data_IF_441284011511
#
_entry.id   IF_441284011511
#
_cell.length_a   1.000
_cell.length_b   1.000
_cell.length_c   1.000
_cell.angle_alpha   90.00
_cell.angle_beta   90.00
_cell.angle_gamma   90.00
#
_symmetry.space_group_name_H-M   'P 1'
#
loop_
_entity.id
_entity.type
_entity.pdbx_description
1 polymer ?
#
# COMPACT_ATOMS: atom_id res chain seq x y z
N UNK A 1 4.56 21.45 -24.55
CA UNK A 1 3.79 20.98 -25.73
C UNK A 1 3.32 19.69 -25.05
N UNK A 2 2.31 19.37 -25.46
CA UNK A 2 1.43 18.05 -25.23
C UNK A 2 1.93 16.96 -26.06
N UNK A 3 1.87 15.58 -25.42
CA UNK A 3 1.59 14.90 -26.11
C UNK A 3 1.04 14.52 -27.40
N UNK A 4 -0.52 14.78 -27.36
CA UNK A 4 -0.87 15.02 -27.75
C UNK A 4 -1.30 15.43 -29.58
N UNK A 5 -0.67 17.04 -29.21
CA UNK A 5 0.11 17.52 -30.59
C UNK A 5 0.77 17.30 -30.94
N UNK A 6 1.85 17.11 -30.53
CA UNK A 6 3.18 16.41 -31.23
C UNK A 6 2.80 15.00 -32.16
N UNK A 7 1.98 13.74 -31.94
CA UNK A 7 1.47 12.65 -32.22
C UNK A 7 0.49 12.67 -33.13
N UNK A 8 -0.57 13.62 -33.15
CA UNK A 8 -1.94 13.32 -33.67
C UNK A 8 -2.75 12.34 -32.55
N UNK A 9 -2.41 11.73 -31.58
CA UNK A 9 -3.10 10.69 -30.81
C UNK A 9 -4.55 11.39 -30.16
N UNK A 10 -5.94 10.69 -30.22
CA UNK A 10 -6.79 10.80 -29.50
C UNK A 10 -6.33 10.33 -28.42
N UNK A 11 -5.92 10.69 -26.94
CA UNK A 11 -5.65 10.25 -25.79
C UNK A 11 -6.46 10.60 -24.47
N UNK A 12 -7.42 9.83 -24.23
CA UNK A 12 -8.36 10.29 -22.79
C UNK A 12 -7.31 10.24 -21.57
N UNK A 13 -6.86 11.50 -21.48
CA UNK A 13 -5.95 11.38 -19.63
C UNK A 13 -7.00 11.34 -18.92
N UNK A 14 -7.19 9.89 -17.88
CA UNK A 14 -7.77 10.00 -16.65
C UNK A 14 -7.39 11.01 -15.76
N UNK A 15 -8.23 11.49 -14.84
CA UNK A 15 -7.58 11.73 -13.55
C UNK A 15 -6.26 10.95 -12.98
N UNK A 16 -4.98 11.86 -12.29
CA UNK A 16 -4.04 11.26 -12.03
C UNK A 16 -4.27 10.48 -10.63
N UNK A 17 -4.01 9.20 -10.79
CA UNK A 17 -3.81 8.09 -9.71
C UNK A 17 -3.00 7.82 -8.91
N UNK A 18 -3.45 8.02 -7.13
CA UNK A 18 -2.57 8.02 -6.32
C UNK A 18 -2.14 6.24 -6.01
N UNK A 19 -1.02 5.63 -6.05
CA UNK A 19 -0.41 4.87 -5.92
C UNK A 19 -0.84 3.96 -4.52
N UNK A 20 -1.85 3.94 -3.53
CA UNK A 20 -1.67 3.71 -2.09
C UNK A 20 -1.67 2.09 -2.01
N UNK A 21 -1.02 1.56 -0.77
CA UNK A 21 -0.78 0.29 -0.35
C UNK A 21 -1.85 0.13 0.60
N UNK A 22 -1.86 -1.02 1.35
CA UNK A 22 -2.27 -1.51 2.48
C UNK A 22 -1.43 -1.75 3.93
N UNK A 23 -1.51 -1.99 4.49
CA UNK A 23 -0.84 -2.85 5.59
C UNK A 23 -1.30 -2.95 6.95
N UNK A 24 -0.74 -3.67 8.11
CA UNK A 24 -1.35 -4.57 9.40
C UNK A 24 -0.30 -4.00 10.15
N UNK A 25 -1.08 -3.08 11.37
CA UNK A 25 -0.52 -2.68 12.43
C UNK A 25 -0.44 -3.31 13.92
N UNK A 26 -1.09 -4.84 13.99
CA UNK A 26 -0.69 -5.58 14.71
C UNK A 26 -0.67 -6.84 14.44
N UNK A 27 -0.04 -7.65 15.57
CA UNK A 27 -0.09 -9.43 15.12
C UNK A 27 -1.44 -9.88 15.24
N UNK A 28 -1.69 -10.89 14.31
CA UNK A 28 -2.83 -11.70 14.60
C UNK A 28 -2.45 -13.50 14.09
N UNK A 29 -3.38 -13.97 15.06
CA UNK A 29 -3.35 -15.34 14.75
C UNK A 29 -4.48 -15.98 14.03
N UNK A 30 -4.60 -16.91 12.72
CA UNK A 30 -6.04 -17.28 12.07
C UNK A 30 -5.84 -18.88 12.35
N UNK A 31 -6.18 -19.82 12.77
CA UNK A 31 -6.87 -21.00 12.39
C UNK A 31 -7.75 -21.39 11.61
N UNK A 32 -7.81 -21.55 10.40
CA UNK A 32 -8.65 -21.28 9.35
C UNK A 32 -8.75 -22.75 8.41
N UNK A 33 -10.16 -23.60 8.70
CA UNK A 33 -10.77 -24.64 7.93
C UNK A 33 -10.86 -24.64 6.63
N UNK A 34 -10.65 -24.96 5.49
CA UNK A 34 -11.69 -25.09 4.13
C UNK A 34 -11.84 -26.35 4.45
N UNK A 35 -13.10 -26.69 4.16
CA UNK A 35 -13.81 -27.74 4.04
C UNK A 35 -14.80 -27.73 3.13
N UNK A 36 -15.19 -28.72 1.99
CA UNK A 36 -16.14 -28.38 0.86
C UNK A 36 -16.40 -29.54 0.37
N UNK A 37 -18.09 -30.45 1.17
CA UNK A 37 -18.14 -31.87 0.25
C UNK A 37 -19.30 -31.40 -0.71
N UNK A 38 -19.52 -31.82 -1.77
CA UNK A 38 -20.36 -31.62 -3.02
C UNK A 38 -20.30 -32.72 -4.15
N UNK A 39 -21.45 -33.57 -3.94
CA UNK A 39 -21.42 -34.80 -4.79
C UNK A 39 -20.24 -35.44 -5.72
N UNK A 40 -18.84 -35.65 -5.32
CA UNK A 40 -17.95 -35.55 -6.06
C UNK A 40 -16.86 -35.62 -5.19
N UNK A 41 -15.20 -35.56 -5.24
CA UNK A 41 -13.67 -34.86 -4.81
C UNK A 41 -13.82 -33.98 -3.43
N UNK A 42 -13.91 -34.31 -2.58
CA UNK A 42 -13.92 -33.43 -1.42
C UNK A 42 -12.86 -32.61 -1.23
N UNK A 43 -12.80 -31.31 -0.78
CA UNK A 43 -11.59 -30.73 -0.56
C UNK A 43 -11.18 -30.14 0.73
N UNK A 44 -10.09 -29.88 1.30
CA UNK A 44 -9.90 -30.38 2.97
C UNK A 44 -8.71 -29.57 3.09
N UNK A 45 -8.39 -28.41 3.81
CA UNK A 45 -7.19 -27.87 3.97
C UNK A 45 -7.72 -27.07 5.52
N UNK A 46 -6.14 -27.06 6.10
CA UNK A 46 -6.38 -26.39 7.66
C UNK A 46 -5.03 -25.63 8.02
N UNK A 47 -5.05 -24.80 7.93
CA UNK A 47 -4.15 -23.53 8.10
C UNK A 47 -4.29 -23.04 9.31
N UNK A 48 -3.21 -22.41 10.19
CA UNK A 48 -2.89 -21.88 11.15
C UNK A 48 -1.25 -20.78 10.68
N UNK A 49 -2.32 -19.31 10.24
CA UNK A 49 -0.97 -18.64 9.90
C UNK A 49 -0.96 -17.42 10.98
N UNK A 50 0.36 -17.43 11.51
CA UNK A 50 0.59 -16.12 12.37
C UNK A 50 0.75 -14.68 11.17
N UNK A 51 0.21 -13.48 11.55
CA UNK A 51 0.74 -12.20 10.51
C UNK A 51 1.20 -11.44 11.63
N UNK A 52 2.23 -10.96 11.26
CA UNK A 52 2.96 -9.41 12.35
C UNK A 52 3.51 -8.70 11.08
N UNK A 53 3.35 -7.25 11.79
CA UNK A 53 3.59 -6.33 10.86
C UNK A 53 5.14 -6.21 10.98
N UNK A 54 5.77 -5.96 10.19
CA UNK A 54 6.93 -5.01 10.09
C UNK A 54 7.51 -4.07 10.04
N UNK A 55 8.77 -3.51 9.53
CA UNK A 55 8.98 -2.10 9.60
C UNK A 55 8.66 -1.61 8.61
N UNK A 56 8.53 -0.26 8.10
CA UNK A 56 8.08 0.10 6.66
C UNK A 56 9.31 0.04 5.58
N UNK A 57 8.69 -0.50 4.28
CA UNK A 57 9.61 -1.36 3.32
C UNK A 57 10.81 -2.09 3.91
N UNK A 58 10.49 -3.19 4.52
CA UNK A 58 10.50 -4.75 4.38
C UNK A 58 9.84 -5.68 3.42
N UNK A 59 8.35 -5.04 2.95
CA UNK A 59 7.84 -5.61 1.98
C UNK A 59 6.96 -7.01 2.62
N UNK A 60 7.15 -7.99 2.06
CA UNK A 60 6.38 -9.23 2.23
C UNK A 60 7.02 -10.47 2.35
N UNK A 61 7.56 -11.16 3.73
CA UNK A 61 7.76 -12.53 4.08
C UNK A 61 7.07 -13.49 4.44
N UNK A 62 7.32 -14.56 4.04
CA UNK A 62 6.46 -16.02 3.89
C UNK A 62 7.45 -16.68 4.74
N UNK A 63 7.23 -17.57 5.61
CA UNK A 63 8.15 -18.71 6.66
C UNK A 63 7.11 -20.10 6.71
N UNK A 64 7.96 -20.78 6.74
CA UNK A 64 6.88 -21.89 7.22
C UNK A 64 7.62 -22.34 8.04
N UNK A 65 7.18 -22.75 9.92
CA UNK A 65 7.55 -23.56 10.39
C UNK A 65 6.82 -24.95 10.98
N UNK A 66 5.95 -25.80 9.77
CA UNK A 66 5.57 -26.72 10.12
C UNK A 66 6.47 -27.72 10.64
N UNK A 67 5.98 -28.69 11.86
CA UNK A 67 7.23 -29.61 12.15
C UNK A 67 6.17 -31.06 12.35
N UNK A 68 6.66 -32.02 12.05
CA UNK A 68 6.30 -33.33 11.84
C UNK A 68 5.30 -33.92 10.95
N UNK A 69 5.30 -33.01 9.67
CA UNK A 69 4.97 -33.45 8.30
C UNK A 69 2.77 -32.99 8.26
N UNK A 70 2.48 -32.13 9.43
CA UNK A 70 1.10 -31.96 9.66
C UNK A 70 0.93 -31.13 8.39
N UNK A 71 1.50 -30.12 8.02
CA UNK A 71 0.84 -30.12 6.43
C UNK A 71 2.37 -30.82 5.31
N UNK A 72 1.79 -31.68 4.32
CA UNK A 72 3.17 -32.09 3.71
C UNK A 72 3.96 -30.62 2.75
N UNK A 73 4.99 -31.15 2.52
CA UNK A 73 5.79 -29.71 1.63
C UNK A 73 5.09 -29.25 0.65
N UNK A 74 4.92 -30.37 0.14
CA UNK A 74 4.07 -29.91 -1.29
C UNK A 74 3.08 -29.27 -1.64
N UNK A 75 2.03 -29.11 -0.44
CA UNK A 75 1.56 -28.24 -0.15
C UNK A 75 1.61 -27.01 0.64
N UNK A 76 2.63 -26.32 0.97
CA UNK A 76 3.25 -25.44 1.69
C UNK A 76 3.20 -23.95 0.22
N UNK A 77 3.48 -24.56 -1.40
CA UNK A 77 3.77 -23.51 -1.84
C UNK A 77 2.46 -22.97 -2.53
N UNK A 78 1.35 -23.78 -2.40
CA UNK A 78 -0.35 -23.37 -2.57
C UNK A 78 -0.75 -22.36 -1.19
N UNK A 79 -0.46 -22.39 0.10
CA UNK A 79 -0.35 -21.32 0.87
C UNK A 79 0.20 -20.19 0.80
N UNK A 80 1.74 -20.07 0.45
CA UNK A 80 2.44 -19.06 -0.13
C UNK A 80 1.37 -18.33 -1.18
N UNK A 81 1.08 -19.33 -2.29
CA UNK A 81 0.18 -18.38 -4.12
C UNK A 81 -0.94 -18.35 -3.04
N UNK A 82 -1.92 -18.44 -2.42
CA UNK A 82 -2.74 -18.21 -2.10
C UNK A 82 -2.10 -16.86 -1.36
N UNK A 83 -1.09 -16.60 -0.43
CA UNK A 83 -1.43 -15.25 0.68
C UNK A 83 -0.54 -14.09 -0.60
N UNK A 84 0.09 -14.65 -1.57
CA UNK A 84 0.68 -13.60 -2.79
C UNK A 84 -0.48 -12.81 -3.14
N UNK A 85 -1.57 -13.61 -3.35
CA UNK A 85 -2.64 -13.35 -4.88
C UNK A 85 -3.59 -12.85 -3.80
N UNK A 86 -3.54 -13.11 -2.59
CA UNK A 86 -4.76 -11.52 -1.77
C UNK A 86 -4.20 -10.96 -1.29
N UNK A 87 -2.52 -10.34 -1.37
CA UNK A 87 -1.68 -9.39 -0.99
C UNK A 87 -2.46 -8.34 -2.46
N UNK A 88 -2.09 -8.64 -3.33
CA UNK A 88 -2.26 -7.97 -4.38
C UNK A 88 -2.91 -7.64 -5.06
N UNK A 89 -4.49 -8.09 -4.70
CA UNK A 89 -5.50 -7.37 -4.62
C UNK A 89 -6.18 -7.14 -3.13
N UNK A 90 -5.42 -6.41 -2.08
CA UNK A 90 -5.41 -5.98 -1.35
C UNK A 90 -7.02 -6.44 -0.32
N UNK A 91 -7.26 -5.87 0.67
CA UNK A 91 -8.74 -5.82 1.43
C UNK A 91 -9.00 -4.39 1.75
N UNK A 92 -8.60 -3.41 2.46
CA UNK A 92 -9.66 -2.44 2.50
C UNK A 92 -10.12 -1.01 0.84
N UNK A 93 -9.81 -1.43 0.28
CA UNK A 93 -9.82 -0.68 -1.32
C UNK A 93 -9.39 -0.82 -2.28
N UNK A 94 -8.75 -2.53 -2.60
CA UNK A 94 -8.35 -2.90 -3.00
C UNK A 94 -6.44 -3.19 -3.38
N UNK A 95 -5.72 -2.34 -2.79
CA UNK A 95 -4.60 -2.28 -2.94
C UNK A 95 -3.91 -3.03 -2.66
N UNK A 96 -2.54 -2.91 -2.87
CA UNK A 96 -1.58 -3.90 -2.43
C UNK A 96 -1.14 -4.17 -1.05
N UNK A 97 -0.96 -4.93 -0.35
CA UNK A 97 -0.95 -4.81 1.05
C UNK A 97 1.18 -5.04 1.51
N UNK A 98 1.49 -4.26 1.97
CA UNK A 98 2.92 -4.53 2.27
C UNK A 98 3.49 -4.66 3.70
N UNK A 99 4.59 -4.09 3.94
CA UNK A 99 5.12 -4.30 5.02
C UNK A 99 4.97 -5.46 6.59
N UNK A 100 4.51 -6.71 5.78
CA UNK A 100 4.07 -7.81 7.20
C UNK A 100 4.57 -9.34 6.62
N UNK A 101 5.06 -10.01 7.88
CA UNK A 101 5.25 -11.15 7.60
C UNK A 101 4.06 -12.41 7.99
N UNK A 102 4.18 -13.44 7.02
CA UNK A 102 3.12 -14.34 7.23
C UNK A 102 3.92 -15.80 7.57
N UNK A 103 3.50 -15.94 8.83
CA UNK A 103 4.41 -17.51 9.03
C UNK A 103 3.23 -18.48 9.59
N UNK A 104 3.38 -19.58 8.56
CA UNK A 104 2.42 -20.76 8.55
C UNK A 104 3.16 -21.86 9.70
N UNK A 105 2.57 -21.67 11.10
CA UNK A 105 2.96 -22.42 12.35
C UNK A 105 2.30 -24.25 12.04
N UNK A 106 1.08 -24.24 12.16
CA UNK A 106 0.18 -25.38 11.90
C UNK A 106 -0.84 -25.65 11.03
N UNK A 107 -1.52 -27.04 10.68
CA UNK A 107 -2.27 -27.43 9.51
C UNK A 107 -2.77 -28.77 10.00
N UNK A 108 -3.58 -29.14 8.81
CA UNK A 108 -3.84 -30.46 8.68
C UNK A 108 -4.41 -30.68 7.79
N UNK A 109 -3.82 -32.00 7.02
CA UNK A 109 -4.25 -32.33 5.34
C UNK A 109 -5.53 -33.34 5.51
N UNK A 110 -5.89 -34.03 4.40
CA UNK A 110 -6.65 -35.41 4.37
C UNK A 110 -6.34 -35.98 3.02
N UNK A 111 -5.79 -37.30 3.57
CA UNK A 111 -4.82 -38.19 2.52
C UNK A 111 -5.70 -38.07 0.79
N UNK A 112 -7.01 -37.77 1.44
CA UNK A 112 -7.95 -38.05 -0.55
C UNK A 112 -8.63 -36.57 -0.87
N UNK A 113 -8.76 -35.97 0.62
CA UNK A 113 -9.76 -34.56 -0.20
C UNK A 113 -8.67 -33.40 0.16
N UNK A 114 -7.46 -33.10 0.46
CA UNK A 114 -6.65 -32.52 0.03
C UNK A 114 -5.77 -32.07 -0.86
N UNK A 115 -5.28 -30.75 -1.49
CA UNK A 115 -4.92 -30.62 -3.01
C UNK A 115 -4.42 -29.33 -2.71
N UNK A 116 -3.17 -28.97 -3.54
CA UNK A 116 -2.50 -27.67 -3.29
C UNK A 116 -3.66 -26.04 -3.65
N UNK A 117 -4.78 -26.50 -4.59
CA UNK A 117 -5.69 -25.85 -4.65
C UNK A 117 -6.64 -25.36 -3.65
N UNK A 118 -6.71 -26.41 -2.48
CA UNK A 118 -7.80 -26.43 -1.21
C UNK A 118 -7.01 -25.37 0.17
N UNK A 119 -5.22 -25.43 0.08
CA UNK A 119 -4.34 -25.08 0.72
C UNK A 119 -4.59 -23.59 0.21
N UNK A 120 -4.63 -23.23 -0.96
CA UNK A 120 -4.07 -21.84 -1.82
C UNK A 120 -5.40 -21.11 -1.35
N UNK A 121 -7.02 -22.03 -1.66
CA UNK A 121 -8.36 -20.93 -1.15
C UNK A 121 -8.28 -21.33 0.35
N UNK A 122 -7.87 -21.90 1.46
CA UNK A 122 -7.88 -21.85 2.79
C UNK A 122 -6.67 -20.54 3.36
N UNK A 123 -5.54 -20.60 2.83
CA UNK A 123 -4.41 -19.24 2.82
C UNK A 123 -5.40 -17.85 2.64
N UNK A 124 -5.90 -17.89 1.11
CA UNK A 124 -7.17 -16.75 1.12
C UNK A 124 -8.21 -16.23 1.86
N UNK A 125 -8.34 -17.29 2.14
CA UNK A 125 -9.63 -16.80 3.18
C UNK A 125 -9.11 -16.71 4.72
N UNK A 126 -7.89 -17.03 5.02
CA UNK A 126 -7.41 -16.76 6.38
C UNK A 126 -6.92 -15.59 6.41
N UNK A 127 -5.96 -15.17 5.61
CA UNK A 127 -5.99 -13.76 4.93
C UNK A 127 -7.30 -12.81 5.10
N UNK A 128 -8.33 -12.66 4.81
CA UNK A 128 -9.55 -12.48 4.79
C UNK A 128 -9.71 -11.74 6.09
N UNK A 129 -9.88 -13.25 6.86
CA UNK A 129 -10.06 -12.97 8.26
C UNK A 129 -9.25 -12.39 9.16
N UNK A 130 -7.47 -12.62 8.81
CA UNK A 130 -6.61 -11.98 9.73
C UNK A 130 -6.83 -10.24 9.29
N UNK A 131 -7.32 -9.59 8.06
CA UNK A 131 -6.83 -8.38 7.81
C UNK A 131 -7.68 -7.39 8.85
N UNK A 132 -9.25 -7.66 9.35
CA UNK A 132 -9.94 -6.93 10.42
C UNK A 132 -9.15 -6.83 11.94
N UNK A 133 -8.94 -8.17 12.04
CA UNK A 133 -8.44 -8.49 13.55
C UNK A 133 -7.05 -7.97 14.07
N UNK A 134 -6.29 -7.74 12.42
CA UNK A 134 -4.74 -7.08 12.52
C UNK A 134 -4.96 -5.44 12.25
N UNK A 135 -6.08 -5.06 12.33
CA UNK A 135 -5.90 -3.72 12.37
C UNK A 135 -5.57 -3.17 10.88
N UNK A 136 -6.39 -3.49 9.57
CA UNK A 136 -5.91 -2.88 8.37
C UNK A 136 -5.50 -1.68 8.38
N UNK A 137 -4.42 -1.19 8.04
CA UNK A 137 -4.64 0.49 7.44
C UNK A 137 -4.52 0.92 6.03
N UNK A 138 -4.91 2.08 5.63
CA UNK A 138 -4.41 3.06 4.41
C UNK A 138 -3.06 3.50 4.26
N UNK A 139 -2.34 3.26 3.30
CA UNK A 139 -0.75 3.89 3.17
C UNK A 139 -0.85 4.66 2.18
N UNK A 140 -0.60 6.27 2.27
CA UNK A 140 0.01 7.30 1.22
C UNK A 140 1.31 7.25 0.86
N UNK A 141 1.33 7.99 -0.37
CA UNK A 141 3.17 8.08 -0.77
C UNK A 141 3.08 9.26 -0.14
N UNK A 142 4.29 9.77 0.76
CA UNK A 142 4.69 10.96 0.84
C UNK A 142 6.06 10.86 -0.26
N UNK A 143 6.30 12.57 -0.78
CA UNK A 143 7.02 12.98 -1.34
C UNK A 143 7.75 13.73 -0.53
N UNK A 144 8.60 13.73 -0.66
CA UNK A 144 10.32 14.52 -0.40
C UNK A 144 9.90 15.57 -1.96
N UNK A 145 9.27 17.25 -0.91
CA UNK A 145 9.66 18.53 -1.56
C UNK A 145 10.91 19.66 -1.45
N UNK A 146 11.56 19.73 -2.26
CA UNK A 146 12.65 20.77 -2.53
C UNK A 146 11.85 22.18 -2.91
N UNK A 147 11.78 23.22 -2.46
CA UNK A 147 11.04 24.25 -3.18
C UNK A 147 12.09 25.29 -3.50
N UNK A 148 12.65 25.79 -4.23
CA UNK A 148 13.41 26.75 -4.15
C UNK A 148 13.21 28.13 -5.03
N UNK A 149 12.80 29.08 -4.00
CA UNK A 149 12.32 30.46 -4.09
C UNK A 149 13.53 31.74 -3.80
N UNK A 150 13.12 32.97 -4.45
CA UNK A 150 13.17 33.77 -3.66
C UNK A 150 12.76 34.12 -2.05
N UNK A 151 13.28 34.69 -1.25
CA UNK A 151 13.11 34.88 0.23
C UNK A 151 11.45 36.46 0.64
N UNK A 152 10.79 37.02 -0.68
CA UNK A 152 9.73 37.14 -0.75
C UNK A 152 8.40 36.44 -0.80
N UNK A 153 9.19 35.27 -1.21
CA UNK A 153 7.97 34.20 -1.66
C UNK A 153 7.94 33.14 -0.64
N UNK A 154 9.03 32.97 0.45
CA UNK A 154 8.99 31.58 1.36
C UNK A 154 8.15 32.02 2.20
N UNK A 155 7.37 33.07 2.80
CA UNK A 155 6.37 32.55 3.61
C UNK A 155 4.67 32.17 2.78
N UNK A 156 4.48 32.59 1.56
CA UNK A 156 3.38 32.19 0.94
C UNK A 156 3.53 30.40 0.95
N UNK A 157 4.86 29.84 0.38
CA UNK A 157 5.31 28.72 -0.01
C UNK A 157 5.10 27.66 1.13
N UNK A 158 5.33 27.94 2.38
CA UNK A 158 4.93 27.37 3.55
C UNK A 158 3.73 27.20 3.69
N UNK A 159 2.82 28.44 3.58
CA UNK A 159 1.94 28.15 3.98
C UNK A 159 1.26 27.47 3.25
N UNK A 160 1.14 27.50 1.60
CA UNK A 160 0.84 26.40 0.79
C UNK A 160 0.92 24.91 0.66
N UNK A 161 2.17 24.79 1.55
CA UNK A 161 2.70 23.29 1.46
C UNK A 161 1.33 22.94 2.66
N UNK A 162 2.19 23.81 3.87
CA UNK A 162 0.82 23.01 5.26
C UNK A 162 -0.13 23.04 4.84
N UNK A 163 -0.96 23.85 4.00
CA UNK A 163 -2.91 23.75 3.57
C UNK A 163 -3.30 22.50 2.67
N UNK A 164 -1.67 21.57 1.99
CA UNK A 164 -1.56 20.46 1.23
C UNK A 164 -1.22 18.87 2.13
N UNK A 165 -1.29 20.12 3.44
CA UNK A 165 -1.14 18.49 4.51
C UNK A 165 0.60 18.32 4.65
N UNK A 166 0.93 19.09 4.00
CA UNK A 166 3.07 19.06 3.79
C UNK A 166 3.24 18.97 5.55
N UNK A 167 4.21 18.75 5.75
CA UNK A 167 5.41 19.02 6.78
C UNK A 167 6.09 19.74 6.74
N UNK A 168 6.59 20.83 6.59
CA UNK A 168 8.21 21.57 6.24
C UNK A 168 9.44 20.99 7.25
N UNK A 169 10.47 20.59 6.76
CA UNK A 169 11.37 20.05 7.61
C UNK A 169 12.46 20.87 7.94
N UNK A 170 12.52 21.19 7.08
CA UNK A 170 13.73 22.87 7.16
C UNK A 170 13.81 23.52 6.11
N UNK A 171 14.65 24.68 6.28
CA UNK A 171 14.93 25.94 5.37
C UNK A 171 16.46 26.33 5.46
N UNK A 172 16.78 26.24 4.31
CA UNK A 172 18.47 26.65 3.73
C UNK A 172 18.17 27.60 3.11
N UNK A 173 19.59 28.51 3.32
CA UNK A 173 19.69 29.78 2.17
C UNK A 173 21.07 29.39 1.28
N UNK A 174 20.42 29.31 -0.29
CA UNK A 174 21.11 29.00 -1.41
C UNK A 174 22.09 30.14 -2.24
N UNK A 175 22.89 30.82 -1.76
CA UNK A 175 22.69 31.84 -2.87
C UNK A 175 21.73 33.27 -2.39
N UNK A 176 21.39 33.57 -3.41
CA UNK A 176 19.98 34.44 -2.89
C UNK A 176 19.12 34.11 -2.61
N UNK A 177 18.99 32.73 -3.11
CA UNK A 177 17.53 32.05 -2.94
C UNK A 177 17.38 31.34 -1.45
N UNK A 178 16.21 30.87 -1.30
CA UNK A 178 16.36 30.41 -0.13
C UNK A 178 15.52 28.84 -0.45
N UNK A 179 15.74 27.63 0.22
CA UNK A 179 15.06 26.30 0.12
C UNK A 179 14.26 25.92 1.02
N UNK A 180 13.05 25.44 1.01
CA UNK A 180 12.04 24.73 1.79
C UNK A 180 12.07 23.54 1.28
N UNK A 181 11.98 23.06 2.70
CA UNK A 181 12.55 21.48 2.70
C UNK A 181 11.34 20.65 3.27
N UNK A 182 10.15 20.00 2.50
CA UNK A 182 8.90 19.58 3.32
C UNK A 182 8.79 17.92 2.85
N UNK A 183 7.58 17.19 3.47
CA UNK A 183 7.06 16.06 3.03
C UNK A 183 5.79 16.17 3.25
N UNK A 184 5.32 15.89 1.53
CA UNK A 184 3.90 16.22 1.51
C UNK A 184 3.32 14.74 0.47
N UNK A 185 1.89 14.80 0.77
CA UNK A 185 1.43 13.47 0.21
C UNK A 185 1.26 13.92 -1.26
N UNK A 186 1.34 12.58 -1.96
CA UNK A 186 1.31 12.82 -3.16
C UNK A 186 -0.01 13.50 -3.65
N UNK A 187 -1.14 12.56 -3.15
CA UNK A 187 -2.58 13.46 -3.73
C UNK A 187 -2.67 14.78 -3.48
N UNK A 188 -2.12 15.40 -2.85
CA UNK A 188 -2.16 16.83 -2.68
C UNK A 188 -1.18 17.60 -3.08
N UNK A 189 -0.01 16.98 -4.13
CA UNK A 189 0.71 17.77 -4.80
C UNK A 189 0.24 17.77 -6.73
N UNK A 190 -0.81 17.23 -6.67
CA UNK A 190 -1.15 17.33 -7.93
C UNK A 190 -1.60 18.98 -8.54
N UNK A 191 -0.89 19.54 -9.57
CA UNK A 191 -1.40 20.76 -10.03
C UNK A 191 -0.59 21.76 -9.46
N UNK A 192 0.29 21.29 -8.28
CA UNK A 192 1.23 22.43 -7.47
C UNK A 192 1.90 22.87 -8.23
N UNK A 193 2.40 22.53 -9.49
CA UNK A 193 3.21 23.74 -10.55
C UNK A 193 2.78 24.79 -10.94
N UNK A 194 1.69 25.16 -10.94
CA UNK A 194 0.85 26.04 -11.34
C UNK A 194 0.46 26.81 -10.48
N UNK A 195 0.04 26.67 -9.34
CA UNK A 195 -0.27 27.34 -7.93
C UNK A 195 1.52 27.85 -7.27
N UNK A 196 2.59 27.38 -7.63
CA UNK A 196 3.71 27.88 -7.50
C UNK A 196 3.91 28.50 -8.17
N UNK A 197 4.19 28.97 -9.64
CA UNK A 197 4.10 29.79 -10.57
C UNK A 197 3.40 30.98 -10.13
N UNK A 198 2.53 30.95 -9.87
CA UNK A 198 1.46 32.11 -10.05
C UNK A 198 1.78 32.81 -8.31
N UNK A 199 1.95 32.06 -7.33
CA UNK A 199 2.52 32.22 -6.22
C UNK A 199 3.97 33.01 -6.17
N UNK A 200 4.74 32.51 -6.93
CA UNK A 200 5.94 32.68 -7.40
C UNK A 200 6.68 33.92 -8.23
N UNK A 201 5.35 34.15 -9.22
CA UNK A 201 5.62 35.26 -10.35
C UNK A 201 6.49 34.21 -11.39
N UNK A 202 6.41 32.82 -11.52
CA UNK A 202 7.44 31.81 -12.28
C UNK A 202 9.08 31.97 -11.69
N UNK A 203 9.10 32.50 -10.27
CA UNK A 203 10.27 32.77 -10.08
C UNK A 203 10.79 31.83 -9.16
N UNK A 204 10.08 30.81 -8.33
CA UNK A 204 10.43 29.49 -7.76
C UNK A 204 9.85 28.50 -8.51
N UNK A 205 11.21 27.24 -8.41
CA UNK A 205 11.00 25.93 -8.86
C UNK A 205 10.92 24.92 -7.57
N UNK A 206 10.71 23.97 -7.77
CA UNK A 206 10.39 22.80 -7.01
C UNK A 206 10.84 21.48 -7.79
N UNK A 207 11.17 20.81 -6.91
CA UNK A 207 11.60 19.08 -6.76
C UNK A 207 11.06 18.12 -6.17
N UNK A 208 10.63 17.20 -6.77
CA UNK A 208 9.71 16.16 -5.59
C UNK A 208 10.11 14.66 -6.36
N UNK A 209 10.12 13.76 -5.10
CA UNK A 209 11.12 12.46 -4.87
C UNK A 209 10.10 12.12 -4.37
N UNK A 210 9.82 10.43 -4.43
CA UNK A 210 9.02 9.35 -3.35
C UNK A 210 9.95 9.25 -2.34
N UNK A 211 9.62 9.13 -1.39
CA UNK A 211 10.28 9.23 0.17
C UNK A 211 9.81 7.57 0.88
N UNK A 212 8.40 7.72 1.64
CA UNK A 212 8.01 6.77 2.11
C UNK A 212 6.52 6.66 1.52
N UNK A 213 6.19 5.39 2.52
CA UNK A 213 4.81 5.20 2.87
C UNK A 213 4.16 5.79 4.40
N UNK A 214 3.36 6.22 4.17
CA UNK A 214 2.51 7.09 5.52
C UNK A 214 1.17 6.27 5.80
N UNK A 215 0.61 6.15 6.67
CA UNK A 215 -0.64 5.93 7.45
C UNK A 215 -1.60 6.80 6.83
N UNK A 216 -2.70 6.59 6.52
CA UNK A 216 -3.44 8.31 5.90
C UNK A 216 -4.81 8.52 7.11
N UNK A 217 -4.91 9.61 7.04
CA UNK A 217 -6.14 9.97 8.17
C UNK A 217 -7.34 9.50 7.62
N UNK A 218 -7.93 9.26 8.85
CA UNK A 218 -8.99 7.87 9.06
C UNK A 218 -10.18 8.50 8.05
N UNK A 219 -10.13 9.98 7.76
CA UNK A 219 -11.25 11.24 6.54
C UNK A 219 -10.97 10.56 5.40
N UNK A 220 -9.73 10.91 5.26
CA UNK A 220 -8.93 10.85 4.11
C UNK A 220 -9.31 9.28 3.40
N UNK A 221 -9.08 8.60 4.52
CA UNK A 221 -9.26 7.10 4.47
C UNK A 221 -10.40 6.55 3.70
N UNK A 222 -11.54 6.77 4.35
CA UNK A 222 -13.15 6.66 4.14
C UNK A 222 -13.28 7.51 2.41
N UNK A 223 -12.56 8.90 2.23
CA UNK A 223 -13.06 9.31 1.02
C UNK A 223 -12.38 8.55 -0.18
N UNK A 224 -11.06 7.73 0.08
CA UNK A 224 -10.54 6.99 -0.56
C UNK A 224 -11.23 5.38 -1.16
N UNK A 225 -11.98 5.00 -0.08
CA UNK A 225 -12.35 3.73 0.13
C UNK A 225 -13.72 3.88 -0.87
N UNK A 226 -14.47 5.18 -0.49
CA UNK A 226 -15.60 5.41 -1.25
C UNK A 226 -15.24 5.23 -2.59
N UNK A 227 -15.02 5.93 -3.16
CA UNK A 227 -13.79 6.33 -4.80
C UNK A 227 -13.87 5.22 -5.52
N UNK A 228 -13.71 4.03 -5.01
CA UNK A 228 -12.90 2.39 -4.85
C UNK A 228 -14.17 1.63 -5.13
N UNK A 229 -15.36 2.08 -4.22
CA UNK A 229 -16.17 1.26 -4.26
C UNK A 229 -17.37 1.40 -5.35
N UNK A 230 -17.23 2.92 -5.77
CA UNK A 230 -18.62 3.18 -6.50
C UNK A 230 -18.15 3.39 -8.00
#
# INVERSE_FOLDING_TARGET
>A
MCIRDRFKVDATVGAPQVAYRETITQPTSIDYTHKKQSGGAGQFAKVVIEFEPLAKGDGFIFESKIVGGRVPKEYIPGVEKGLKASIETGFLAGFPVIDFKCTLVDGAFHDVDSSVMAFEIAARAAFREAMPKAKAVLLEPMMKVEVVTPEEYMGDIIGDLNSRRGQVSGMEQRGVNHVVNGMVPLANMFGYVNNLRSMSQGRASYTMTFDHYEQVPHNVAEEVKEKVSG
#
